data_IF_219931965402
#
_entry.id   IF_219931965402
#
_cell.length_a   1.000
_cell.length_b   1.000
_cell.length_c   1.000
_cell.angle_alpha   90.00
_cell.angle_beta   90.00
_cell.angle_gamma   90.00
#
_symmetry.space_group_name_H-M   'P 1'
#
loop_
_entity.id
_entity.type
_entity.pdbx_description
1 polymer ?
#
# COMPACT_ATOMS: atom_id res chain seq x y z
N UNK A 1 4.23 -12.09 -2.89
CA UNK A 1 2.96 -10.88 -2.55
C UNK A 1 2.50 -9.57 -2.78
N UNK A 2 3.06 -9.09 -3.32
CA UNK A 2 3.14 -7.82 -4.37
C UNK A 2 2.13 -7.81 -5.55
N UNK A 3 1.78 -9.15 -6.01
CA UNK A 3 0.79 -9.38 -7.40
C UNK A 3 -0.17 -10.02 -6.53
N UNK A 4 -0.54 -10.36 -5.35
CA UNK A 4 -1.95 -10.36 -4.65
C UNK A 4 -2.39 -9.75 -3.94
N UNK A 5 -1.44 -8.26 -3.54
CA UNK A 5 -1.96 -7.50 -3.07
C UNK A 5 -2.31 -6.67 -4.02
N UNK A 6 -1.74 -6.71 -5.32
CA UNK A 6 -2.41 -5.36 -6.63
C UNK A 6 -3.33 -6.23 -7.11
N UNK A 7 -3.74 -7.58 -7.32
CA UNK A 7 -4.96 -8.37 -7.26
C UNK A 7 -6.16 -7.75 -6.62
N UNK A 8 -5.83 -7.85 -5.50
CA UNK A 8 -7.13 -7.71 -4.36
C UNK A 8 -7.40 -6.16 -4.22
N UNK A 9 -6.05 -5.20 -4.86
CA UNK A 9 -6.75 -3.99 -4.66
C UNK A 9 -7.30 -3.25 -6.00
N UNK A 10 -6.83 -4.21 -7.27
CA UNK A 10 -7.83 -3.87 -8.66
C UNK A 10 -8.85 -4.38 -8.72
N UNK A 11 -9.81 -5.50 -7.73
CA UNK A 11 -10.51 -5.75 -7.63
C UNK A 11 -11.77 -5.06 -6.74
N UNK A 12 -11.26 -4.10 -6.12
CA UNK A 12 -11.58 -3.40 -4.67
C UNK A 12 -11.41 -4.42 -3.46
N UNK A 13 -11.16 -5.00 -3.32
CA UNK A 13 -11.04 -5.30 -1.90
C UNK A 13 -9.71 -4.86 -1.18
N UNK A 14 -9.44 -4.25 -1.68
CA UNK A 14 -7.90 -3.36 -1.11
C UNK A 14 -8.18 -1.69 -1.12
N UNK A 15 -7.74 -0.76 -0.22
CA UNK A 15 -7.69 0.52 -0.29
C UNK A 15 -6.45 0.79 0.19
N UNK A 16 -5.93 2.40 -0.48
CA UNK A 16 -4.76 2.48 0.02
C UNK A 16 -4.36 2.52 1.72
N UNK A 17 -5.12 2.82 2.32
CA UNK A 17 -4.69 2.33 3.88
C UNK A 17 -4.46 1.12 3.57
N UNK A 18 -4.86 0.19 2.93
CA UNK A 18 -4.67 -1.70 3.65
C UNK A 18 -3.73 -1.73 3.01
N UNK A 19 -3.52 -0.80 1.64
CA UNK A 19 -1.92 -0.85 0.94
C UNK A 19 -0.41 -0.75 1.46
N UNK A 20 -0.62 0.44 2.63
CA UNK A 20 -0.03 1.09 3.38
C UNK A 20 0.51 -0.14 4.68
N UNK A 21 -0.56 -0.51 5.16
CA UNK A 21 -0.73 -1.92 6.47
C UNK A 21 0.83 -2.75 5.30
N UNK A 22 0.43 -2.90 4.48
CA UNK A 22 1.64 -4.21 3.84
C UNK A 22 2.88 -3.60 3.86
N UNK A 23 2.98 -2.11 3.77
CA UNK A 23 4.41 -1.28 3.68
C UNK A 23 4.91 -1.40 4.76
N UNK A 24 4.07 -1.30 6.38
CA UNK A 24 4.29 -1.07 7.65
C UNK A 24 5.09 -2.56 8.04
N UNK A 25 4.23 -3.53 7.41
CA UNK A 25 4.44 -5.16 8.25
C UNK A 25 5.79 -5.30 6.71
N UNK A 26 6.35 -4.80 6.29
CA UNK A 26 7.54 -5.07 5.46
C UNK A 26 7.42 -6.29 4.18
N UNK A 27 5.90 -5.90 3.84
CA UNK A 27 5.27 -7.02 2.73
C UNK A 27 5.84 -6.70 1.58
N UNK A 28 5.91 -5.41 1.65
CA UNK A 28 6.36 -4.89 0.28
C UNK A 28 6.32 -3.37 0.54
N UNK A 29 7.32 -2.10 -0.57
CA UNK A 29 8.08 -1.23 0.07
C UNK A 29 7.14 0.09 -0.37
N UNK A 30 7.82 1.40 -0.27
CA UNK A 30 7.34 2.59 -1.03
C UNK A 30 6.67 2.18 -2.73
N UNK A 31 7.79 1.53 -3.16
CA UNK A 31 7.82 2.01 -4.74
C UNK A 31 6.97 1.18 -4.87
N UNK A 32 6.56 0.13 -4.44
CA UNK A 32 5.07 -0.85 -5.18
C UNK A 32 4.10 -0.66 -4.16
N UNK A 33 4.08 0.39 -3.33
CA UNK A 33 2.61 0.72 -2.97
C UNK A 33 2.91 1.86 -4.07
N UNK A 34 3.32 2.21 -4.34
CA UNK A 34 3.14 3.58 -5.54
C UNK A 34 2.52 3.45 -6.87
N UNK A 35 2.83 1.79 -7.00
CA UNK A 35 2.50 0.74 -8.36
C UNK A 35 1.13 -0.16 -8.35
N UNK A 36 0.88 0.34 -7.20
CA UNK A 36 -0.36 -0.18 -6.88
C UNK A 36 -1.62 1.19 -6.80
N UNK A 37 -1.23 2.21 -5.78
CA UNK A 37 -2.53 2.68 -5.64
C UNK A 37 -2.52 3.99 -6.23
N UNK A 38 -0.96 4.93 -7.18
CA UNK A 38 -0.98 5.83 -7.76
C UNK A 38 -0.49 7.16 -7.08
N UNK A 39 -0.14 6.73 -5.52
CA UNK A 39 0.09 7.81 -4.39
C UNK A 39 1.32 7.54 -3.95
N UNK A 40 1.76 8.60 -3.57
CA UNK A 40 3.16 8.07 -2.62
C UNK A 40 3.01 7.99 -1.55
N UNK A 41 3.99 6.88 -0.76
CA UNK A 41 3.22 6.69 0.47
C UNK A 41 3.51 6.96 1.59
N UNK A 42 2.68 8.38 2.13
CA UNK A 42 2.60 8.52 3.67
C UNK A 42 3.21 8.25 4.65
N UNK A 43 4.21 7.96 5.35
CA UNK A 43 4.18 7.00 6.67
C UNK A 43 3.39 7.57 7.39
N UNK A 44 3.45 6.05 8.31
CA UNK A 44 2.25 6.55 9.50
C UNK A 44 2.91 8.18 10.55
N UNK A 45 4.16 8.49 10.57
CA UNK A 45 4.60 9.59 11.34
C UNK A 45 3.79 10.59 10.86
N UNK A 46 3.73 10.64 9.62
CA UNK A 46 3.01 12.00 9.01
C UNK A 46 1.27 11.83 8.64
N UNK A 47 0.64 10.68 9.30
CA UNK A 47 -0.97 10.56 9.05
C UNK A 47 -1.42 10.66 10.69
N UNK A 48 -0.99 10.44 11.56
CA UNK A 48 -1.06 10.84 13.09
C UNK A 48 -0.38 12.27 13.56
N UNK A 49 -0.13 13.52 12.63
CA UNK A 49 0.60 14.72 12.52
C UNK A 49 -1.28 15.61 12.44
#
# INVERSE_FOLDING_TARGET
MFDFIKFMYSIGGYQNKDVGDFVVIGNIDDKQYKEITGEDYKSDKERVA
#
